data_IF_731540998009
#
_entry.id   IF_731540998009
#
_cell.length_a   1.000
_cell.length_b   1.000
_cell.length_c   1.000
_cell.angle_alpha   90.00
_cell.angle_beta   90.00
_cell.angle_gamma   90.00
#
_symmetry.space_group_name_H-M   'P 1'
#
loop_
_entity.id
_entity.type
_entity.pdbx_description
1 polymer ?
#
# COMPACT_ATOMS: atom_id res chain seq x y z
N UNK A 1 -16.42 13.02 -5.28
CA UNK A 1 -15.49 11.79 -5.04
C UNK A 1 -13.91 12.12 -6.04
N UNK A 2 -13.45 11.68 -5.66
CA UNK A 2 -12.11 11.42 -6.34
C UNK A 2 -12.10 10.72 -7.69
N UNK A 3 -11.31 10.60 -9.05
CA UNK A 3 -11.81 9.43 -9.78
C UNK A 3 -11.11 7.86 -9.96
N UNK A 4 -10.15 8.67 -8.75
CA UNK A 4 -9.05 7.23 -8.14
C UNK A 4 -8.49 7.04 -6.66
N UNK A 5 -8.64 5.99 -6.05
CA UNK A 5 -7.98 5.51 -5.08
C UNK A 5 -6.68 6.83 -4.81
N UNK A 6 -5.94 6.62 -5.83
CA UNK A 6 -4.43 7.33 -5.88
C UNK A 6 -4.60 9.06 -5.70
N UNK A 7 -5.67 9.25 -6.71
CA UNK A 7 -6.04 10.87 -6.60
C UNK A 7 -6.79 11.33 -5.22
N UNK A 8 -6.99 10.22 -4.47
CA UNK A 8 -7.66 10.59 -2.99
C UNK A 8 -6.86 10.90 -1.94
N UNK A 9 -5.34 9.29 -1.93
CA UNK A 9 -4.60 9.25 -1.10
C UNK A 9 -3.72 10.79 -1.79
N UNK A 10 -3.39 11.31 -3.27
CA UNK A 10 -2.73 12.38 -2.50
C UNK A 10 -3.44 13.41 -2.38
N UNK A 11 -4.72 13.54 -2.04
CA UNK A 11 -5.34 14.81 -1.78
C UNK A 11 -5.38 14.86 -0.49
N UNK A 12 -5.38 13.77 -0.04
CA UNK A 12 -5.63 13.83 1.81
C UNK A 12 -3.73 14.10 2.22
N UNK A 13 -2.88 13.24 1.55
CA UNK A 13 -1.51 12.54 2.57
C UNK A 13 -0.42 13.74 1.36
N UNK A 14 -0.76 14.31 0.49
CA UNK A 14 0.04 14.62 -1.12
C UNK A 14 0.67 13.43 -1.26
N UNK A 15 1.60 14.16 -3.03
CA UNK A 15 2.86 13.21 -3.11
C UNK A 15 4.07 13.66 -2.87
N UNK A 16 5.10 12.79 -2.76
CA UNK A 16 6.82 13.44 -2.07
C UNK A 16 7.28 13.75 -3.80
N UNK A 17 7.03 13.28 -4.75
CA UNK A 17 7.79 12.71 -5.98
C UNK A 17 6.86 13.89 -6.65
N UNK A 18 6.08 14.46 -6.89
CA UNK A 18 5.14 15.68 -7.64
C UNK A 18 4.15 16.37 -6.93
N UNK A 19 3.90 17.80 -7.19
CA UNK A 19 3.43 19.08 -6.40
C UNK A 19 2.00 18.38 -6.49
N UNK A 20 1.48 18.44 -5.44
CA UNK A 20 -0.08 18.01 -5.13
C UNK A 20 -0.75 19.44 -5.79
N UNK A 21 -1.89 18.86 -6.24
CA UNK A 21 -2.68 19.51 -6.79
C UNK A 21 -3.64 20.30 -6.16
N UNK A 22 -4.11 21.26 -6.15
CA UNK A 22 -5.47 21.78 -5.12
C UNK A 22 -6.26 20.92 -5.39
N UNK A 23 -6.55 20.36 -4.46
CA UNK A 23 -7.75 19.77 -3.95
C UNK A 23 -9.13 20.78 -2.97
N UNK A 24 -10.46 20.71 -3.71
CA UNK A 24 -11.24 21.42 -3.05
C UNK A 24 -12.10 20.50 -2.04
N UNK A 25 -12.21 19.26 -2.22
CA UNK A 25 -12.66 18.12 -2.06
C UNK A 25 -12.46 18.18 0.06
N UNK A 26 -13.50 18.16 0.40
CA UNK A 26 -13.35 17.89 2.11
C UNK A 26 -12.39 16.42 2.13
N UNK A 27 -10.85 16.80 3.19
CA UNK A 27 -10.24 16.01 3.33
C UNK A 27 -10.45 14.99 4.94
N UNK A 28 -11.33 14.18 4.47
CA UNK A 28 -12.31 13.27 5.84
C UNK A 28 -11.34 11.93 5.70
N UNK A 29 -10.42 11.66 6.29
CA UNK A 29 -9.75 10.65 6.29
C UNK A 29 -10.75 9.06 6.43
N UNK A 30 -11.87 9.13 6.75
CA UNK A 30 -12.77 7.73 7.43
C UNK A 30 -13.54 7.46 5.75
N UNK A 31 -13.37 8.58 5.05
CA UNK A 31 -14.17 8.34 3.29
C UNK A 31 -13.23 7.09 2.60
N UNK A 32 -11.71 7.65 3.00
CA UNK A 32 -10.42 7.31 2.35
C UNK A 32 -10.28 6.01 2.72
N UNK A 33 -10.40 5.87 3.95
CA UNK A 33 -10.40 4.28 4.76
C UNK A 33 -11.85 3.27 4.03
N UNK A 34 -12.91 3.90 3.64
CA UNK A 34 -14.02 3.16 3.83
C UNK A 34 -14.06 2.73 1.66
N UNK A 35 -13.34 3.69 1.14
CA UNK A 35 -12.87 3.49 -0.27
C UNK A 35 -11.49 2.37 -0.43
N UNK A 36 -10.85 2.91 0.38
CA UNK A 36 -9.67 2.04 0.49
C UNK A 36 -9.84 0.23 0.46
N UNK A 37 -11.01 0.12 1.63
CA UNK A 37 -10.98 -1.05 1.94
C UNK A 37 -12.28 -2.19 1.06
N UNK A 38 -12.78 -1.22 0.02
CA UNK A 38 -13.72 -2.26 -1.01
C UNK A 38 -12.73 -1.81 -2.18
N UNK A 39 -11.94 -1.60 -2.22
CA UNK A 39 -10.90 -1.15 -3.57
C UNK A 39 -10.65 -2.71 -4.13
N UNK A 40 -10.47 -3.15 -5.40
CA UNK A 40 -9.66 -4.27 -5.85
C UNK A 40 -8.58 -3.74 -5.89
N UNK A 41 -7.90 -5.16 -6.06
CA UNK A 41 -6.17 -5.29 -5.85
C UNK A 41 -5.35 -4.05 -6.72
N UNK A 42 -6.07 -3.96 -8.16
CA UNK A 42 -4.99 -3.19 -9.18
C UNK A 42 -5.07 -2.11 -8.51
N UNK A 43 -6.02 -1.17 -7.93
CA UNK A 43 -5.92 0.49 -7.69
C UNK A 43 -5.75 0.41 -6.27
N UNK A 44 -5.19 -0.46 -5.18
CA UNK A 44 -4.24 -0.32 -4.80
C UNK A 44 -3.20 -0.53 -4.94
N UNK A 45 -2.60 -1.19 -5.61
CA UNK A 45 -0.90 -1.70 -6.08
C UNK A 45 -1.20 -0.33 -6.86
N UNK A 46 -1.41 0.36 -8.35
CA UNK A 46 -1.56 1.72 -8.72
C UNK A 46 -1.21 2.46 -8.00
N UNK A 47 -2.30 2.67 -6.72
CA UNK A 47 -1.95 3.77 -5.39
C UNK A 47 -0.42 3.34 -4.60
N UNK A 48 -0.08 2.44 -4.45
CA UNK A 48 0.97 2.07 -3.59
C UNK A 48 2.54 2.27 -4.78
N UNK A 49 2.23 1.92 -5.82
CA UNK A 49 3.65 2.11 -6.88
C UNK A 49 3.25 3.13 -7.15
N UNK A 50 2.68 4.40 -7.47
CA UNK A 50 2.99 5.63 -7.64
C UNK A 50 3.19 6.54 -6.63
N UNK A 51 2.66 6.77 -5.23
CA UNK A 51 2.68 7.43 -3.84
C UNK A 51 4.04 6.90 -2.76
N UNK A 52 4.51 5.52 -3.07
CA UNK A 52 5.17 5.18 -2.30
C UNK A 52 6.00 4.06 -3.25
N UNK A 53 6.36 3.91 -4.54
CA UNK A 53 7.56 3.15 -5.46
C UNK A 53 8.41 2.41 -4.23
N UNK A 54 8.37 1.45 -4.12
CA UNK A 54 9.46 0.65 -3.47
C UNK A 54 10.83 1.03 -4.01
N UNK A 55 12.09 0.91 -3.54
CA UNK A 55 11.78 0.78 -1.53
C UNK A 55 11.55 2.04 -0.84
N UNK A 56 11.70 3.46 -1.65
CA UNK A 56 11.24 4.37 -1.08
C UNK A 56 9.87 4.82 -0.08
N UNK A 57 9.87 5.49 1.25
CA UNK A 57 8.94 5.78 1.66
C UNK A 57 8.51 7.18 0.76
N UNK A 58 7.09 6.88 0.43
CA UNK A 58 6.71 8.43 0.34
C UNK A 58 5.85 9.19 1.72
N UNK A 59 4.59 10.09 1.64
CA UNK A 59 4.74 10.68 2.22
C UNK A 59 2.78 9.64 2.61
N UNK A 60 2.60 8.68 2.08
CA UNK A 60 1.30 7.98 2.97
C UNK A 60 1.91 7.07 4.12
N UNK A 61 0.71 7.10 5.23
CA UNK A 61 1.48 6.99 6.13
C UNK A 61 1.52 5.20 6.11
N UNK A 62 2.50 4.97 7.23
CA UNK A 62 2.62 3.77 7.79
C UNK A 62 1.33 2.95 7.90
N UNK A 63 0.74 3.45 8.54
CA UNK A 63 -0.94 2.02 8.82
C UNK A 63 -1.37 1.93 7.21
N UNK A 64 -1.54 3.00 6.36
CA UNK A 64 -2.30 2.94 5.01
C UNK A 64 -1.55 1.91 4.68
N UNK A 65 -0.03 2.16 4.45
CA UNK A 65 0.75 1.21 3.25
C UNK A 65 0.10 -0.32 3.90
N UNK A 66 0.78 -0.59 5.73
CA UNK A 66 0.31 -1.84 5.90
C UNK A 66 -1.02 -2.31 5.57
N UNK A 67 -2.19 -1.52 5.91
CA UNK A 67 -3.51 -1.80 5.20
C UNK A 67 -3.86 -2.48 3.97
N UNK A 68 -2.97 -1.37 2.98
CA UNK A 68 -3.52 -1.51 1.58
C UNK A 68 -2.56 -3.08 0.99
N UNK A 69 -1.31 -3.31 1.66
CA UNK A 69 -0.41 -4.94 1.32
C UNK A 69 -1.49 -5.53 2.21
N UNK A 70 -2.09 -5.64 3.54
CA UNK A 70 -2.56 -6.90 4.08
C UNK A 70 -4.05 -6.74 2.54
N UNK A 71 -4.78 -6.15 2.42
CA UNK A 71 -5.82 -5.71 1.56
C UNK A 71 -5.38 -6.81 0.50
N UNK A 72 -4.80 -6.29 -0.33
CA UNK A 72 -3.80 -7.21 -1.67
C UNK A 72 -3.72 -8.40 -1.31
N UNK A 73 -3.05 -8.76 -0.35
CA UNK A 73 -2.37 -10.15 -0.16
C UNK A 73 -3.60 -10.78 0.35
N UNK A 74 -5.16 -10.48 0.86
CA UNK A 74 -6.10 -11.08 1.18
C UNK A 74 -7.20 -11.54 -0.16
N UNK A 75 -6.73 -10.42 -0.98
CA UNK A 75 -7.10 -10.86 -3.08
C UNK A 75 -6.10 -11.68 -3.37
N UNK A 76 -5.06 -11.20 -3.66
CA UNK A 76 -4.04 -12.09 -4.09
C UNK A 76 -3.07 -12.81 -3.23
N UNK A 77 -3.55 -14.06 -2.72
CA UNK A 77 -2.76 -15.01 -1.54
C UNK A 77 -1.55 -15.96 -2.11
N UNK A 78 -1.69 -16.51 -3.55
CA UNK A 78 -0.86 -16.82 -4.52
C UNK A 78 0.23 -16.14 -5.17
N UNK A 79 0.80 -14.96 -4.81
CA UNK A 79 1.56 -13.67 -5.56
C UNK A 79 2.67 -13.71 -5.09
N UNK A 80 3.91 -14.69 -4.90
CA UNK A 80 5.36 -14.24 -4.60
C UNK A 80 5.53 -13.43 -4.26
N UNK A 81 5.98 -12.60 -5.35
CA UNK A 81 6.39 -11.15 -6.07
C UNK A 81 5.32 -10.00 -4.97
N UNK A 82 4.37 -9.92 -4.77
CA UNK A 82 3.63 -9.19 -4.02
C UNK A 82 3.93 -9.18 -2.48
N UNK A 83 4.37 -10.59 -1.80
CA UNK A 83 4.93 -10.85 -0.86
C UNK A 83 5.87 -10.77 -0.31
N UNK A 84 6.92 -10.33 -0.96
CA UNK A 84 8.17 -9.91 -1.02
C UNK A 84 8.20 -8.59 -0.99
N UNK A 85 6.94 -7.88 -1.53
CA UNK A 85 7.06 -6.24 -1.81
C UNK A 85 6.17 -5.96 -0.67
N UNK A 86 5.60 -6.61 0.08
CA UNK A 86 5.05 -5.90 1.11
C UNK A 86 5.78 -6.40 2.55
N UNK A 87 6.44 -7.55 2.19
CA UNK A 87 7.62 -7.89 3.18
C UNK A 87 8.41 -6.41 3.70
N UNK A 88 9.22 -5.97 2.06
CA UNK A 88 9.89 -4.68 2.20
C UNK A 88 9.37 -3.47 2.63
N UNK A 89 8.16 -3.42 2.98
CA UNK A 89 7.92 -1.98 2.87
C UNK A 89 7.61 -2.80 4.47
N UNK A 90 7.07 -3.56 5.09
CA UNK A 90 7.60 -3.64 6.61
C UNK A 90 8.79 -3.43 7.22
N UNK A 91 9.51 -3.97 6.38
CA UNK A 91 11.46 -3.81 6.98
C UNK A 91 11.44 -2.17 7.26
N UNK A 92 11.04 -1.62 6.30
CA UNK A 92 11.04 -0.07 6.26
C UNK A 92 10.83 0.99 7.34
N UNK A 93 9.79 0.31 8.63
CA UNK A 93 9.61 0.74 9.31
C UNK A 93 10.18 0.84 10.60
N UNK A 94 10.60 -0.63 11.37
CA UNK A 94 11.64 -0.95 12.54
C UNK A 94 11.13 -2.23 12.70
N UNK A 95 11.75 -2.62 13.68
CA UNK A 95 11.92 -4.19 14.00
C UNK A 95 10.81 -4.94 14.28
N UNK A 96 9.41 -4.03 14.52
CA UNK A 96 8.01 -4.62 15.13
C UNK A 96 7.54 -5.47 14.52
N UNK A 97 7.99 -5.31 13.15
CA UNK A 97 7.32 -6.20 11.72
C UNK A 97 8.16 -6.98 11.43
N UNK A 98 9.47 -7.53 11.96
CA UNK A 98 10.28 -8.01 11.24
C UNK A 98 9.76 -9.85 11.32
N UNK A 99 9.17 -10.22 11.87
CA UNK A 99 8.74 -11.97 12.52
C UNK A 99 7.51 -12.12 10.85
N UNK A 100 6.77 -11.02 11.06
CA UNK A 100 5.91 -10.98 9.76
C UNK A 100 6.36 -10.36 8.38
N UNK A 101 7.41 -9.76 8.43
CA UNK A 101 8.09 -9.56 6.40
C UNK A 101 8.68 -11.24 6.46
N UNK A 102 9.46 -11.74 7.55
CA UNK A 102 9.68 -13.59 7.30
C UNK A 102 8.95 -13.97 7.13
N UNK A 103 7.71 -14.00 7.75
CA UNK A 103 6.81 -15.06 7.38
C UNK A 103 6.24 -14.82 6.06
N UNK A 104 6.30 -13.94 5.23
CA UNK A 104 5.81 -13.55 4.35
C UNK A 104 6.94 -14.07 3.43
N UNK A 105 8.31 -13.65 3.06
CA UNK A 105 9.46 -14.28 2.59
C UNK A 105 8.97 -15.56 2.28
N UNK A 106 8.70 -16.29 3.62
CA UNK A 106 9.03 -17.88 3.54
C UNK A 106 7.76 -18.09 2.91
N UNK A 107 6.89 -17.73 3.40
CA UNK A 107 5.77 -17.95 1.86
C UNK A 107 5.66 -18.02 0.65
N UNK A 108 6.64 -16.69 0.20
CA UNK A 108 6.39 -16.60 -1.02
C UNK A 108 7.96 -18.01 -1.82
N UNK A 109 8.66 -17.85 -0.67
CA UNK A 109 9.51 -19.37 -1.27
C UNK A 109 9.15 -20.47 -1.48
N UNK A 110 8.09 -20.84 -0.52
CA UNK A 110 6.89 -22.07 -0.79
C UNK A 110 6.63 -22.32 -1.90
N UNK A 111 5.78 -21.50 -2.10
CA UNK A 111 5.04 -21.00 -3.01
C UNK A 111 5.93 -20.81 -4.36
N UNK A 112 7.05 -20.82 -4.31
CA UNK A 112 7.85 -21.00 -5.77
C UNK A 112 8.27 -22.15 -6.14
N UNK A 113 8.92 -23.06 -4.81
CA UNK A 113 8.69 -23.94 -4.74
C UNK A 113 8.29 -25.27 -5.40
N UNK A 114 6.81 -25.31 -5.01
CA UNK A 114 5.71 -25.85 -5.58
C UNK A 114 5.52 -26.04 -6.94
#
# INVERSE_FOLDING_TARGET
MHSTLTEHARCLYGDEYRPTPDCALPHHEHHFVEELTFAGADSILAMLHELCPPPVNGHLPVWVRHLAYRLVLLQRPDEPALMREAALSLELFGPDWDDIAADLRRRAEELEAG
#
